data_IF_132133341216
#
_entry.id   IF_132133341216
#
_cell.length_a   1.000
_cell.length_b   1.000
_cell.length_c   1.000
_cell.angle_alpha   90.00
_cell.angle_beta   90.00
_cell.angle_gamma   90.00
#
_symmetry.space_group_name_H-M   'P 1'
#
loop_
_entity.id
_entity.type
_entity.pdbx_description
1 polymer ?
#
# COMPACT_ATOMS: atom_id res chain seq x y z
N UNK A 1 -50.33 -4.77 2.34
CA UNK A 1 -49.11 -5.59 1.46
C UNK A 1 -48.20 -4.68 1.58
N UNK A 2 -47.90 -4.50 3.31
CA UNK A 2 -46.67 -3.36 3.51
C UNK A 2 -45.22 -3.97 2.33
N UNK A 3 -44.52 -3.53 1.60
CA UNK A 3 -43.45 -3.81 1.10
C UNK A 3 -42.15 -3.51 2.04
N UNK A 4 -41.93 -3.87 3.20
CA UNK A 4 -41.06 -3.22 3.59
C UNK A 4 -39.43 -2.99 2.69
N UNK A 5 -39.30 -1.61 3.10
CA UNK A 5 -37.74 -0.87 1.96
C UNK A 5 -36.78 -1.78 3.31
N UNK A 6 -36.11 -2.67 2.40
CA UNK A 6 -35.30 -3.47 2.93
C UNK A 6 -33.78 -2.00 2.64
N UNK A 7 -33.61 -1.76 4.04
CA UNK A 7 -32.74 -0.61 4.18
C UNK A 7 -31.42 -1.63 3.40
N UNK A 8 -30.34 -0.33 2.48
CA UNK A 8 -29.29 -0.49 1.88
C UNK A 8 -28.71 -1.22 3.48
N UNK A 9 -27.79 -2.03 3.75
CA UNK A 9 -26.88 -1.80 4.90
C UNK A 9 -25.88 -1.47 4.71
N UNK A 10 -25.96 -0.75 6.08
CA UNK A 10 -24.89 0.30 6.38
C UNK A 10 -23.79 -0.25 6.24
N UNK A 11 -22.49 0.81 5.17
CA UNK A 11 -21.39 0.54 4.42
C UNK A 11 -20.04 0.90 6.12
N UNK A 12 -19.07 -0.48 6.46
CA UNK A 12 -18.15 -0.09 7.51
C UNK A 12 -17.45 1.01 6.67
N UNK A 13 -17.67 2.19 7.62
CA UNK A 13 -16.39 3.05 7.57
C UNK A 13 -14.66 2.13 7.68
N UNK A 14 -14.12 2.39 6.82
CA UNK A 14 -12.85 1.59 6.64
C UNK A 14 -11.06 2.64 6.35
N UNK A 15 -10.21 2.15 7.17
CA UNK A 15 -8.91 2.70 6.98
C UNK A 15 -8.31 1.62 5.86
N UNK A 16 -7.55 2.27 5.07
CA UNK A 16 -6.44 1.12 4.16
C UNK A 16 -5.11 1.47 5.02
N UNK A 17 -4.67 0.70 5.11
CA UNK A 17 -3.52 0.25 5.39
C UNK A 17 -2.21 0.83 4.30
N UNK A 18 -1.84 1.87 4.38
CA UNK A 18 -0.97 2.41 2.74
C UNK A 18 0.15 2.45 3.18
N UNK A 19 1.04 1.58 2.26
CA UNK A 19 2.32 1.37 1.93
C UNK A 19 2.85 2.19 0.59
N UNK A 20 1.82 2.68 -0.23
CA UNK A 20 1.77 3.10 -1.33
C UNK A 20 2.12 2.56 -2.46
N UNK A 21 2.06 0.75 -2.24
CA UNK A 21 2.46 -0.28 -3.37
C UNK A 21 1.53 -0.74 -3.64
N UNK A 22 1.67 -1.46 -4.78
CA UNK A 22 0.34 -1.95 -5.61
C UNK A 22 -0.77 -2.79 -5.21
N UNK A 23 -0.44 -3.12 -3.88
CA UNK A 23 -1.42 -4.17 -3.27
C UNK A 23 -2.07 -3.25 -2.03
N UNK A 24 -1.55 -2.64 -1.71
CA UNK A 24 -2.41 -1.67 -0.76
C UNK A 24 -3.13 -1.26 -1.66
N UNK A 25 -2.52 -0.27 -3.49
CA UNK A 25 -3.45 0.31 -3.85
C UNK A 25 -4.72 -0.35 -4.56
N UNK A 26 -4.08 -2.35 -4.55
CA UNK A 26 -5.73 -3.07 -5.16
C UNK A 26 -6.39 -3.43 -4.11
N UNK A 27 -5.84 -2.70 -2.83
CA UNK A 27 -7.05 -3.25 -1.62
C UNK A 27 -7.94 -2.66 -1.55
N UNK A 28 -7.25 -1.18 -2.11
CA UNK A 28 -8.56 0.04 -1.68
C UNK A 28 -9.44 -0.26 -3.26
N UNK A 29 -9.44 -0.72 -4.31
CA UNK A 29 -9.70 -0.94 -5.29
C UNK A 29 -11.05 -2.19 -4.68
N UNK A 30 -10.12 -3.09 -4.41
CA UNK A 30 -11.55 -4.22 -4.33
C UNK A 30 -12.67 -3.77 -2.93
N UNK A 31 -12.04 -3.36 -1.96
CA UNK A 31 -13.30 -2.53 -0.99
C UNK A 31 -13.85 -1.74 -1.44
N UNK A 32 -13.66 -1.00 -2.41
CA UNK A 32 -14.37 -0.04 -3.07
C UNK A 32 -15.57 -0.39 -3.85
N UNK A 33 -14.94 -1.87 -4.18
CA UNK A 33 -15.91 -2.77 -5.29
C UNK A 33 -17.03 -3.41 -4.62
N UNK A 34 -16.45 -3.98 -3.27
CA UNK A 34 -17.16 -4.51 -3.10
C UNK A 34 -18.88 -3.94 -2.40
N UNK A 35 -18.79 -2.97 -2.41
CA UNK A 35 -19.97 -1.92 -1.79
C UNK A 35 -20.19 -2.09 -0.14
N UNK A 36 -19.50 -2.57 0.59
CA UNK A 36 -19.84 -2.94 1.90
C UNK A 36 -19.01 -2.15 2.71
N UNK A 37 -18.25 -1.23 2.59
CA UNK A 37 -17.19 -0.58 2.89
C UNK A 37 -17.05 0.73 2.55
N UNK A 38 -17.46 1.84 3.38
CA UNK A 38 -16.74 3.51 2.97
C UNK A 38 -15.60 3.83 3.73
N UNK A 39 -14.99 3.95 2.30
CA UNK A 39 -13.32 4.27 2.31
C UNK A 39 -13.26 5.38 3.28
N UNK A 40 -12.68 5.52 4.10
CA UNK A 40 -12.82 7.08 5.54
C UNK A 40 -11.26 7.42 4.85
N UNK A 41 -10.36 6.58 4.30
CA UNK A 41 -8.62 7.38 4.24
C UNK A 41 -7.36 6.05 3.99
N UNK A 42 -6.61 6.92 4.11
CA UNK A 42 -5.51 5.56 3.82
C UNK A 42 -4.65 6.18 4.96
N UNK A 43 -3.88 5.23 5.48
CA UNK A 43 -3.06 5.48 6.93
C UNK A 43 -1.56 4.43 6.68
N UNK A 44 -0.57 5.74 6.52
CA UNK A 44 0.49 5.12 6.67
C UNK A 44 1.82 5.51 7.45
N UNK A 45 2.59 4.70 7.92
CA UNK A 45 4.01 5.24 9.08
C UNK A 45 5.01 5.89 7.75
N UNK A 46 5.67 6.58 8.70
CA UNK A 46 6.54 7.57 7.96
C UNK A 46 7.65 7.73 8.52
N UNK A 47 8.85 7.65 8.21
CA UNK A 47 10.22 8.10 8.72
C UNK A 47 10.37 9.33 8.80
N UNK A 48 10.47 10.05 9.86
CA UNK A 48 10.37 11.36 10.42
C UNK A 48 11.91 11.87 9.60
N UNK A 49 12.91 11.17 10.22
CA UNK A 49 13.87 11.61 9.65
C UNK A 49 14.30 12.26 7.86
N UNK A 50 14.07 11.36 7.60
CA UNK A 50 14.17 11.29 5.73
C UNK A 50 12.86 11.48 4.77
N UNK A 51 11.69 11.77 5.63
CA UNK A 51 10.09 12.00 5.00
C UNK A 51 10.20 11.07 3.85
N UNK A 52 9.70 9.82 4.42
CA UNK A 52 9.47 8.77 3.19
C UNK A 52 8.78 7.60 4.24
N UNK A 53 8.12 6.66 3.23
CA UNK A 53 7.08 5.63 3.66
C UNK A 53 8.74 4.63 4.50
N UNK A 54 7.90 4.42 5.68
CA UNK A 54 8.78 2.94 6.15
C UNK A 54 9.09 1.86 5.42
N UNK A 55 10.22 1.50 5.11
CA UNK A 55 10.76 0.27 4.37
C UNK A 55 10.49 0.43 2.75
N UNK A 56 9.50 0.84 2.74
CA UNK A 56 9.30 1.19 0.98
C UNK A 56 10.26 2.42 0.29
N UNK A 57 10.45 3.52 1.16
CA UNK A 57 11.31 4.21 0.70
C UNK A 57 10.52 5.33 0.00
N UNK A 58 8.98 5.38 -0.50
CA UNK A 58 8.73 6.30 -1.04
C UNK A 58 8.30 7.61 -0.40
N UNK A 59 8.61 8.33 -1.44
CA UNK A 59 9.06 10.17 -0.81
C UNK A 59 7.26 10.51 -0.67
N UNK A 60 7.19 11.25 0.38
CA UNK A 60 5.58 11.93 1.07
C UNK A 60 5.22 12.42 0.23
N UNK A 61 5.66 12.86 -1.05
CA UNK A 61 5.18 13.87 -2.01
C UNK A 61 4.43 12.91 -3.11
N UNK A 62 4.81 11.82 -3.07
CA UNK A 62 4.05 10.50 -3.98
C UNK A 62 2.68 10.11 -3.23
N UNK A 63 2.82 10.11 -1.91
CA UNK A 63 2.21 9.38 -1.05
C UNK A 63 0.77 10.44 -0.92
N UNK A 64 1.23 11.59 -0.76
CA UNK A 64 0.25 13.06 -0.62
C UNK A 64 -0.34 12.67 -2.16
N UNK A 65 0.27 12.65 -3.29
CA UNK A 65 -0.73 12.84 -4.83
C UNK A 65 -1.17 11.38 -4.80
N UNK A 66 -0.77 10.36 -4.68
CA UNK A 66 -1.95 8.83 -4.03
C UNK A 66 -2.80 9.50 -3.62
N UNK A 67 -3.04 10.33 -2.36
CA UNK A 67 -4.01 10.23 -1.46
C UNK A 67 -5.05 11.22 -2.09
N UNK A 68 -4.77 12.37 -2.94
CA UNK A 68 -5.20 13.23 -3.76
C UNK A 68 -5.85 12.15 -5.20
N UNK A 69 -4.94 11.65 -5.28
CA UNK A 69 -5.47 10.90 -6.72
C UNK A 69 -6.92 9.92 -5.83
N UNK A 70 -6.56 9.31 -5.14
CA UNK A 70 -8.04 8.32 -4.70
C UNK A 70 -8.79 8.89 -4.11
N UNK A 71 -8.68 10.27 -4.06
CA UNK A 71 -10.15 11.67 -3.53
C UNK A 71 -10.26 10.99 -2.15
N UNK A 72 -8.90 10.51 -1.17
CA UNK A 72 -8.81 10.28 0.04
C UNK A 72 -8.00 11.07 1.21
N UNK A 73 -8.36 11.55 2.43
CA UNK A 73 -7.65 11.55 3.49
C UNK A 73 -6.28 11.06 3.21
N UNK A 74 -5.43 11.43 3.65
CA UNK A 74 -3.72 10.98 4.47
C UNK A 74 -3.70 10.96 5.46
N UNK A 75 -3.55 9.82 6.22
CA UNK A 75 -3.17 9.80 7.95
C UNK A 75 -1.69 9.42 8.19
N UNK A 76 -0.46 10.20 8.53
CA UNK A 76 0.61 9.92 9.00
C UNK A 76 0.68 9.88 9.87
N UNK A 77 1.62 8.51 10.34
CA UNK A 77 2.25 8.34 11.66
C UNK A 77 3.47 8.39 11.62
N UNK A 78 3.94 9.41 12.16
CA UNK A 78 5.70 9.72 12.33
C UNK A 78 6.07 8.69 13.09
N UNK A 79 6.92 8.23 12.26
CA UNK A 79 8.38 7.01 13.14
C UNK A 79 9.97 7.77 13.25
N UNK A 80 10.28 7.79 14.55
CA UNK A 80 11.63 8.13 14.57
C UNK A 80 12.62 7.55 14.03
N UNK A 81 14.11 7.44 13.48
CA UNK A 81 14.80 6.86 13.49
C UNK A 81 15.93 6.56 14.03
N UNK A 82 16.60 5.57 14.22
CA UNK A 82 15.83 4.41 14.45
C UNK A 82 14.84 4.30 15.15
N UNK A 83 13.65 3.18 15.06
CA UNK A 83 12.85 2.99 15.25
C UNK A 83 12.52 1.41 15.84
N UNK A 84 12.37 1.38 17.61
CA UNK A 84 12.56 0.21 18.16
C UNK A 84 10.89 -0.46 17.94
N UNK A 85 10.79 -1.71 17.94
CA UNK A 85 9.24 -2.06 18.24
C UNK A 85 8.79 -1.84 19.01
N UNK A 86 9.02 -1.56 20.17
CA UNK A 86 7.68 -0.67 21.37
C UNK A 86 7.65 0.42 20.65
N UNK A 87 8.78 1.33 20.26
CA UNK A 87 8.05 2.57 19.61
C UNK A 87 6.88 2.55 18.53
N UNK A 88 7.36 1.53 17.44
CA UNK A 88 6.48 1.24 16.58
C UNK A 88 4.95 0.78 16.72
N UNK A 89 4.88 0.10 18.38
CA UNK A 89 3.64 -0.34 18.82
C UNK A 89 3.05 0.74 19.25
N UNK A 90 3.69 1.62 20.13
CA UNK A 90 3.18 2.65 20.89
C UNK A 90 2.46 3.64 19.59
N UNK A 91 3.13 4.00 18.90
CA UNK A 91 2.39 5.28 17.96
C UNK A 91 1.41 4.26 16.93
N UNK A 92 1.43 3.20 16.58
CA UNK A 92 0.46 1.99 15.66
C UNK A 92 -0.98 2.15 16.91
N UNK A 93 -0.54 2.07 18.28
CA UNK A 93 -1.72 1.40 19.44
C UNK A 93 -2.75 2.93 19.02
N UNK A 94 -1.62 4.21 19.38
CA UNK A 94 -2.06 5.60 19.35
C UNK A 94 -2.89 5.71 17.99
N UNK A 95 -2.61 5.53 17.16
CA UNK A 95 -3.33 5.61 15.70
C UNK A 95 -4.39 4.62 15.46
N UNK A 96 -4.57 4.02 15.75
CA UNK A 96 -6.12 3.04 16.20
C UNK A 96 -6.57 3.76 17.13
N UNK A 97 -6.92 4.02 18.12
CA UNK A 97 -7.43 4.34 19.13
C UNK A 97 -7.75 6.01 18.92
N UNK A 98 -7.48 6.64 17.74
CA UNK A 98 -7.78 7.88 17.22
C UNK A 98 -8.78 7.32 16.17
N UNK A 99 -8.37 6.27 15.31
CA UNK A 99 -9.26 5.61 14.26
C UNK A 99 -10.36 5.96 14.90
N UNK A 100 -10.31 4.72 15.93
CA UNK A 100 -11.49 4.00 16.18
C UNK A 100 -12.69 5.42 17.20
N UNK A 101 -12.22 6.28 17.12
CA UNK A 101 -12.82 7.76 18.21
C UNK A 101 -13.29 8.54 17.08
N UNK A 102 -12.83 8.62 15.91
CA UNK A 102 -13.12 9.27 14.60
C UNK A 102 -14.30 8.21 14.47
N UNK A 103 -14.94 7.56 14.74
CA UNK A 103 -15.92 5.92 14.18
C UNK A 103 -15.03 5.32 13.05
N UNK A 104 -14.17 4.99 13.08
CA UNK A 104 -13.45 3.86 11.86
C UNK A 104 -13.62 2.28 12.60
N UNK A 105 -14.46 1.67 12.15
CA UNK A 105 -14.40 0.16 12.04
C UNK A 105 -13.75 -0.71 11.60
N UNK A 106 -13.06 -0.86 10.06
CA UNK A 106 -12.26 -1.48 9.70
C UNK A 106 -11.11 -1.06 9.54
N UNK A 107 -10.02 -1.96 9.86
CA UNK A 107 -8.76 -1.74 8.81
C UNK A 107 -8.25 -2.66 7.64
N UNK A 108 -8.28 -2.33 6.21
CA UNK A 108 -7.87 -2.73 5.23
C UNK A 108 -6.46 -3.07 5.08
N UNK A 109 -5.78 -4.54 4.70
CA UNK A 109 -4.53 -4.64 4.96
C UNK A 109 -4.35 -5.82 3.00
N UNK A 110 -3.70 -5.01 2.94
CA UNK A 110 -2.71 -6.10 1.24
C UNK A 110 -2.34 -7.48 1.27
N UNK A 111 -2.15 -7.70 2.81
CA UNK A 111 -1.25 -9.12 2.64
C UNK A 111 -1.66 -10.10 2.50
N UNK A 112 -1.01 -11.02 1.54
CA UNK A 112 -1.38 -12.13 0.77
C UNK A 112 -1.96 -13.68 1.14
N UNK A 113 -0.02 -14.78 1.32
CA UNK A 113 -0.13 -15.79 2.16
C UNK A 113 0.52 -15.43 3.89
N UNK A 114 1.58 -14.46 4.11
CA UNK A 114 2.36 -14.40 5.28
C UNK A 114 1.37 -14.73 6.51
N UNK A 115 1.10 -16.41 7.21
CA UNK A 115 0.09 -16.12 8.37
C UNK A 115 0.99 -15.27 9.55
N UNK A 116 1.91 -15.50 9.63
CA UNK A 116 2.67 -14.92 10.70
C UNK A 116 2.32 -13.30 10.86
N UNK A 117 2.64 -12.92 9.36
CA UNK A 117 2.11 -11.36 9.52
C UNK A 117 0.87 -10.93 9.77
N UNK A 118 -0.42 -11.75 8.95
CA UNK A 118 -1.82 -11.80 9.30
C UNK A 118 -1.78 -12.19 10.49
N UNK A 119 -1.75 -12.63 11.90
CA UNK A 119 -1.83 -13.08 12.71
C UNK A 119 -1.09 -12.43 13.84
N UNK A 120 -0.38 -11.88 13.41
CA UNK A 120 0.34 -10.38 13.94
C UNK A 120 -0.59 -8.95 14.09
N UNK A 121 -1.34 -9.00 12.65
CA UNK A 121 -2.03 -7.48 12.53
C UNK A 121 -3.33 -8.14 13.21
N UNK A 122 -4.09 -9.24 13.49
CA UNK A 122 -5.42 -10.07 14.12
C UNK A 122 -4.93 -9.62 15.93
N UNK A 123 -3.97 -10.03 16.25
CA UNK A 123 -3.14 -9.85 17.77
C UNK A 123 -2.99 -8.47 18.10
N UNK A 124 -2.43 -7.62 17.22
CA UNK A 124 -2.36 -6.47 17.52
C UNK A 124 -3.67 -5.33 17.42
N UNK A 125 -4.83 -5.99 16.58
CA UNK A 125 -5.80 -4.91 16.75
C UNK A 125 -7.52 -5.74 17.53
N UNK A 126 -6.74 -7.01 17.66
CA UNK A 126 -7.66 -7.61 19.03
C UNK A 126 -8.12 -6.42 20.12
N UNK A 127 -9.41 -6.96 20.41
CA UNK A 127 -10.13 -5.47 21.50
C UNK A 127 -10.01 -3.75 21.23
N UNK A 128 -8.92 -3.89 19.81
CA UNK A 128 -9.07 -2.26 19.73
C UNK A 128 -10.09 -1.46 19.40
N UNK A 129 -11.06 -2.06 18.61
CA UNK A 129 -12.26 -2.00 18.07
C UNK A 129 -12.68 -1.41 16.48
N UNK A 130 -11.34 -2.22 15.86
CA UNK A 130 -11.09 -2.40 14.76
C UNK A 130 -10.95 -3.71 14.03
N UNK A 131 -11.97 -4.31 12.96
CA UNK A 131 -11.47 -5.01 12.33
C UNK A 131 -10.48 -5.32 11.73
N UNK A 132 -9.69 -6.26 11.06
CA UNK A 132 -9.04 -6.62 10.02
C UNK A 132 -9.61 -7.16 9.10
N UNK A 133 -9.15 -6.46 7.68
CA UNK A 133 -9.69 -7.43 6.79
C UNK A 133 -8.32 -7.26 5.36
N UNK A 134 -8.39 -8.62 4.72
CA UNK A 134 -7.48 -9.08 4.05
C UNK A 134 -8.35 -9.67 2.46
N UNK A 135 -8.24 -8.84 1.49
CA UNK A 135 -9.07 -9.04 0.24
C UNK A 135 -8.46 -9.70 -0.77
N UNK A 136 -7.02 -9.51 -0.27
CA UNK A 136 -5.92 -10.50 -1.12
C UNK A 136 -5.50 -11.88 -0.77
N UNK A 137 -6.36 -12.27 0.12
CA UNK A 137 -5.75 -13.55 1.18
C UNK A 137 -5.92 -14.10 0.21
N UNK A 138 -4.92 -15.55 0.40
CA UNK A 138 -5.02 -16.85 -0.55
C UNK A 138 -4.97 -16.66 -2.06
N UNK A 139 -5.09 -15.36 -2.50
CA UNK A 139 -5.01 -15.62 -4.26
C UNK A 139 -3.70 -15.62 -4.90
N UNK A 140 -3.55 -16.58 -5.65
CA UNK A 140 -2.27 -16.85 -6.69
C UNK A 140 -1.29 -15.97 -6.98
N UNK A 141 -0.49 -15.16 -6.81
CA UNK A 141 0.11 -13.83 -6.62
C UNK A 141 0.69 -13.73 -8.25
N UNK A 142 0.88 -14.45 -8.87
CA UNK A 142 1.14 -14.32 -10.38
C UNK A 142 -0.52 -13.88 -11.23
N UNK A 143 -1.36 -14.75 -10.48
CA UNK A 143 -2.65 -14.50 -11.41
C UNK A 143 -3.01 -12.85 -10.62
N UNK A 144 -2.79 -12.47 -9.93
CA UNK A 144 -3.62 -11.32 -8.86
C UNK A 144 -2.70 -10.52 -9.39
N UNK A 145 -1.27 -10.36 -10.15
CA UNK A 145 -0.54 -9.22 -10.61
C UNK A 145 -1.48 -8.87 -12.36
N UNK A 146 -1.03 -10.08 -12.58
CA UNK A 146 -2.37 -10.31 -14.44
C UNK A 146 -3.52 -9.56 -14.32
N UNK A 147 -4.32 -10.10 -13.23
CA UNK A 147 -5.14 -9.17 -12.63
C UNK A 147 -5.19 -7.40 -12.64
N UNK A 148 -4.52 -6.83 -11.52
CA UNK A 148 -3.73 -5.68 -11.85
C UNK A 148 -3.30 -5.22 -13.00
N UNK A 149 -2.48 -5.95 -13.61
CA UNK A 149 -2.19 -5.16 -15.00
C UNK A 149 -3.32 -5.11 -16.16
N UNK A 150 -4.09 -5.84 -16.36
CA UNK A 150 -5.18 -6.35 -17.20
C UNK A 150 -6.46 -5.27 -16.70
N UNK A 151 -6.40 -4.65 -15.09
CA UNK A 151 -6.85 -3.40 -14.79
C UNK A 151 -6.05 -1.94 -15.03
N UNK A 152 -5.56 -2.06 -15.23
CA UNK A 152 -4.61 -0.79 -16.03
C UNK A 152 -3.50 -0.59 -14.74
N UNK A 153 -3.66 -1.23 -13.56
CA UNK A 153 -2.51 -0.64 -12.55
C UNK A 153 -1.20 -0.92 -12.99
N UNK A 154 -0.16 0.45 -12.86
CA UNK A 154 1.06 0.84 -13.24
C UNK A 154 1.57 1.33 -11.80
N UNK A 155 2.88 0.86 -11.40
CA UNK A 155 3.72 0.51 -10.47
C UNK A 155 5.11 0.07 -10.82
N UNK A 156 5.71 1.00 -10.10
CA UNK A 156 7.36 0.88 -10.23
C UNK A 156 7.92 -0.26 -9.35
N UNK A 157 9.18 -0.63 -9.21
CA UNK A 157 9.56 -0.78 -8.21
C UNK A 157 10.93 -0.07 -7.77
N UNK A 158 10.27 0.16 -6.36
CA UNK A 158 11.22 1.08 -5.77
C UNK A 158 12.18 0.60 -4.71
N UNK A 159 12.11 -0.41 -4.16
CA UNK A 159 13.36 -0.92 -3.42
C UNK A 159 13.38 -2.24 -3.77
N UNK A 160 14.35 -3.32 -4.13
CA UNK A 160 14.68 -4.86 -4.12
C UNK A 160 15.71 -4.81 -3.12
N UNK A 161 15.70 -6.35 -2.70
CA UNK A 161 16.36 -6.85 -1.51
C UNK A 161 17.44 -7.61 -2.61
N UNK A 162 18.72 -7.32 -2.93
CA UNK A 162 19.86 -7.73 -4.07
C UNK A 162 19.89 -9.71 -3.41
N UNK A 163 20.18 -9.97 -2.26
CA UNK A 163 19.87 -11.82 -1.91
C UNK A 163 19.05 -12.34 -2.62
N UNK A 164 17.89 -11.74 -3.12
CA UNK A 164 16.82 -12.98 -3.70
C UNK A 164 16.56 -12.36 -4.62
N UNK A 165 16.64 -10.84 -5.32
CA UNK A 165 16.50 -10.44 -6.46
C UNK A 165 17.75 -9.25 -7.11
N UNK A 166 17.87 -9.59 -8.46
CA UNK A 166 18.87 -8.67 -8.93
C UNK A 166 18.37 -7.72 -8.62
N UNK A 167 20.01 -6.65 -8.48
CA UNK A 167 19.55 -5.01 -8.99
C UNK A 167 18.97 -4.42 -9.62
N UNK A 168 18.83 -5.39 -11.30
CA UNK A 168 18.78 -4.54 -12.19
C UNK A 168 16.95 -4.34 -12.56
N UNK A 169 16.15 -4.54 -11.31
CA UNK A 169 15.00 -5.17 -11.42
C UNK A 169 14.42 -3.57 -10.90
N UNK A 170 15.70 -3.10 -9.80
CA UNK A 170 15.19 -1.56 -9.52
C UNK A 170 14.67 -0.37 -10.80
N UNK A 171 14.15 -0.04 -10.34
CA UNK A 171 13.47 1.54 -10.95
C UNK A 171 12.56 0.72 -12.66
N UNK A 172 12.46 -0.36 -12.67
CA UNK A 172 11.53 -0.80 -13.65
C UNK A 172 10.18 -0.98 -13.47
N UNK A 173 9.45 -0.73 -14.39
CA UNK A 173 7.50 -0.97 -14.23
C UNK A 173 7.30 -2.56 -14.30
N UNK A 174 6.21 -2.15 -13.61
CA UNK A 174 5.85 -4.11 -13.50
C UNK A 174 4.61 -4.13 -14.82
N UNK A 175 5.09 -4.64 -15.15
CA UNK A 175 4.11 -5.49 -16.61
C UNK A 175 4.76 -6.60 -16.77
N UNK A 176 4.41 -6.94 -18.08
CA UNK A 176 4.04 -8.42 -18.35
C UNK A 176 5.67 -9.06 -18.76
N UNK A 177 6.24 -8.03 -18.95
CA UNK A 177 7.99 -8.61 -19.63
C UNK A 177 8.69 -8.50 -18.34
N UNK A 178 8.21 -7.85 -17.39
CA UNK A 178 9.18 -7.56 -15.98
C UNK A 178 8.73 -9.54 -15.36
N UNK A 179 7.13 -9.79 -15.42
CA UNK A 179 6.69 -10.90 -14.96
C UNK A 179 7.76 -12.37 -15.34
N UNK A 180 7.93 -12.08 -16.51
CA UNK A 180 8.47 -13.31 -17.74
C UNK A 180 10.01 -12.98 -17.41
N UNK A 181 10.49 -12.08 -16.56
CA UNK A 181 12.41 -11.61 -17.05
C UNK A 181 12.10 -12.43 -15.38
N UNK A 182 11.13 -12.45 -14.10
CA UNK A 182 11.45 -12.96 -13.06
C UNK A 182 11.95 -14.19 -12.85
N UNK A 183 12.89 -14.25 -11.89
CA UNK A 183 13.84 -15.84 -11.32
C UNK A 183 12.86 -16.57 -11.27
N UNK A 184 12.74 -17.97 -11.00
CA UNK A 184 12.06 -18.85 -10.29
C UNK A 184 12.01 -18.93 -9.31
N UNK A 185 11.03 -19.23 -7.97
CA UNK A 185 11.04 -18.80 -6.82
C UNK A 185 11.02 -17.22 -5.98
N UNK A 186 10.96 -16.65 -7.40
CA UNK A 186 10.77 -14.88 -6.53
C UNK A 186 9.12 -14.35 -6.65
N UNK A 187 8.55 -14.51 -5.71
CA UNK A 187 7.12 -13.89 -5.84
C UNK A 187 6.73 -12.75 -5.94
N UNK A 188 5.78 -12.79 -7.50
CA UNK A 188 5.32 -11.54 -8.36
C UNK A 188 4.81 -10.70 -7.31
N UNK A 189 4.08 -10.82 -6.40
CA UNK A 189 3.31 -9.82 -5.23
C UNK A 189 4.86 -9.13 -4.24
N UNK A 190 6.04 -9.78 -4.74
CA UNK A 190 7.24 -9.40 -3.90
C UNK A 190 6.68 -9.90 -1.66
N UNK A 191 5.74 -10.42 -1.41
CA UNK A 191 5.07 -10.49 -0.28
C UNK A 191 6.19 -11.49 1.18
N UNK A 192 7.27 -11.55 0.35
CA UNK A 192 8.42 -12.01 1.29
C UNK A 192 9.56 -11.10 1.20
N UNK A 193 9.59 -9.92 0.52
CA UNK A 193 10.18 -9.00 0.66
C UNK A 193 11.07 -8.68 -0.39
N UNK A 194 10.98 -9.48 -1.78
CA UNK A 194 11.91 -9.36 -2.26
C UNK A 194 11.99 -8.20 -3.20
N UNK A 195 10.84 -7.12 -3.32
CA UNK A 195 11.12 -5.84 -3.88
C UNK A 195 10.11 -4.99 -3.31
N UNK A 196 9.80 -3.63 -3.37
CA UNK A 196 8.71 -3.24 -3.21
C UNK A 196 8.18 -1.88 -4.28
N UNK A 197 7.12 -1.73 -4.47
CA UNK A 197 6.83 -0.80 -5.46
C UNK A 197 6.32 0.34 -4.82
N UNK A 198 5.48 1.57 -6.13
CA UNK A 198 5.08 2.59 -5.68
C UNK A 198 4.04 2.27 -6.71
N UNK A 199 2.81 2.64 -6.65
CA UNK A 199 1.40 2.69 -7.46
C UNK A 199 1.23 4.24 -7.96
N UNK A 200 1.62 4.72 -9.67
CA UNK A 200 1.36 5.35 -9.88
C UNK A 200 -0.22 5.70 -11.10
N UNK A 201 -0.69 4.54 -11.27
CA UNK A 201 -1.79 4.50 -12.20
C UNK A 201 -2.65 3.50 -11.43
N UNK A 202 -4.17 3.10 -11.74
CA UNK A 202 -4.81 2.21 -11.73
C UNK A 202 -6.31 2.96 -11.74
N UNK A 203 -7.38 1.62 -11.32
CA UNK A 203 -8.67 2.02 -10.96
C UNK A 203 -9.25 2.54 -9.53
N UNK A 204 -7.78 2.29 -9.02
CA UNK A 204 -8.26 3.17 -7.62
C UNK A 204 -7.84 4.74 -7.28
N UNK A 205 -7.69 5.36 -8.68
CA UNK A 205 -7.28 6.91 -8.81
C UNK A 205 -8.07 7.29 -10.07
N UNK A 206 -8.42 8.54 -9.64
CA UNK A 206 -9.10 9.32 -10.24
C UNK A 206 -8.18 10.02 -11.96
N UNK A 207 -7.17 9.95 -11.30
CA UNK A 207 -5.83 9.74 -13.01
C UNK A 207 -4.50 9.00 -12.37
N UNK A 208 -3.91 9.20 -13.27
CA UNK A 208 -2.65 8.61 -13.32
C UNK A 208 -1.26 9.98 -12.35
N UNK A 209 -0.59 9.36 -11.42
CA UNK A 209 0.57 10.26 -10.89
C UNK A 209 1.67 10.60 -11.90
N UNK A 210 2.08 11.37 -12.59
CA UNK A 210 2.96 11.57 -13.08
C UNK A 210 3.95 11.26 -12.45
N UNK A 211 4.91 10.73 -12.63
CA UNK A 211 6.33 10.21 -11.89
C UNK A 211 7.59 10.31 -12.96
N UNK A 212 8.79 10.77 -12.35
CA UNK A 212 10.21 10.81 -13.06
C UNK A 212 11.12 9.74 -12.05
N UNK A 213 12.37 9.07 -12.98
CA UNK A 213 12.92 8.36 -12.29
C UNK A 213 13.84 9.33 -11.39
N UNK A 214 14.84 8.83 -10.36
CA UNK A 214 15.76 9.31 -9.56
C UNK A 214 16.97 8.61 -9.93
N UNK A 215 18.18 8.88 -9.22
CA UNK A 215 18.64 7.88 -8.56
C UNK A 215 19.05 6.37 -8.03
N UNK A 216 19.20 5.64 -8.55
CA UNK A 216 19.68 4.47 -8.23
C UNK A 216 20.76 4.07 -6.61
N UNK A 217 20.24 4.15 -5.55
CA UNK A 217 21.57 3.59 -4.67
C UNK A 217 20.95 2.50 -3.95
N UNK A 218 22.53 2.18 -3.25
CA UNK A 218 22.59 1.33 -2.34
C UNK A 218 22.50 1.67 -0.95
N UNK A 219 21.70 0.99 -0.12
CA UNK A 219 21.71 1.67 1.27
C UNK A 219 21.23 0.23 2.06
N UNK A 220 21.93 -0.09 3.27
CA UNK A 220 21.47 -0.82 4.30
C UNK A 220 21.61 -2.62 3.44
N UNK A 221 22.06 -2.36 2.52
CA UNK A 221 21.94 -4.24 2.05
C UNK A 221 21.19 -4.09 0.83
N UNK A 222 20.10 -3.20 0.99
CA UNK A 222 18.96 -2.91 -0.33
C UNK A 222 19.44 -2.08 -1.50
N UNK A 223 18.63 -2.16 -2.50
CA UNK A 223 18.85 -1.36 -3.87
C UNK A 223 17.60 -0.37 -3.83
N UNK A 224 17.75 0.83 -3.73
CA UNK A 224 16.45 1.70 -3.86
C UNK A 224 16.81 2.73 -5.33
N UNK A 225 15.60 2.51 -6.00
CA UNK A 225 15.28 3.60 -6.90
C UNK A 225 13.91 4.21 -6.31
N UNK A 226 15.02 6.27 -6.41
CA UNK A 226 14.44 7.21 -6.46
C UNK A 226 13.51 7.11 -7.08
N UNK A 227 11.81 7.52 -6.95
CA UNK A 227 10.94 7.96 -7.90
C UNK A 227 10.57 9.58 -6.83
N UNK A 228 10.38 10.39 -7.88
CA UNK A 228 9.80 11.55 -7.73
C UNK A 228 8.23 12.22 -8.76
N UNK A 229 7.47 12.71 -7.85
CA UNK A 229 6.65 13.62 -8.31
C UNK A 229 7.31 14.62 -9.76
N UNK A 230 6.66 14.31 -10.80
CA UNK A 230 7.39 15.06 -12.43
C UNK A 230 6.50 16.25 -11.56
N UNK A 231 7.26 17.40 -11.71
CA UNK A 231 7.02 18.78 -11.60
C UNK A 231 5.73 19.02 -12.74
N UNK A 232 4.96 19.77 -12.53
CA UNK A 232 3.96 20.77 -13.43
C UNK A 232 5.22 21.91 -14.37
N UNK A 233 5.09 21.33 -15.55
CA UNK A 233 6.16 21.87 -16.75
C UNK A 233 5.51 23.45 -16.39
N UNK A 234 6.11 24.48 -15.91
CA UNK A 234 5.54 26.17 -16.02
C UNK A 234 5.23 25.69 -17.37
N UNK A 235 4.41 25.36 -18.44
CA UNK A 235 3.97 25.90 -19.65
C UNK A 235 4.54 27.73 -19.86
N UNK A 236 5.74 28.13 -20.28
CA UNK A 236 5.51 29.54 -20.67
C UNK A 236 4.98 29.95 -22.07
#
# INVERSE_FOLDING_TARGET
MSGGIVGKPEMKKTLISWSSGKDSAWTLHLLRQSGEYEIAGLLTTMNAEFDRVAMHGTRRELVEAQAEAAGLPLRTIPLPWPCSNEQYEAAMRDACAQAVADGIEVMGFGDLFLEDVRKYREDKLAGSGLTPVFPLWGKPTRELVREMLAAGVKARIVCVDPKQLSREFAGRDLDEALLDAMPEGVDPCAERGEFHTVAYAGPMFRRAIPIESGEVVERDGFVFADVKKQGLGIRD
#
